data_IF_211766387202
#
_entry.id   IF_211766387202
#
_cell.length_a   1.000
_cell.length_b   1.000
_cell.length_c   1.000
_cell.angle_alpha   90.00
_cell.angle_beta   90.00
_cell.angle_gamma   90.00
#
_symmetry.space_group_name_H-M   'P 1'
#
loop_
_entity.id
_entity.type
_entity.pdbx_description
1 polymer ?
#
# COMPACT_ATOMS: atom_id res chain seq x y z
N UNK A 1 -17.72 -25.48 -5.96
CA UNK A 1 -17.07 -23.98 -5.51
C UNK A 1 -16.42 -23.84 -4.02
N UNK A 2 -15.20 -24.46 -4.01
CA UNK A 2 -14.18 -24.50 -2.33
C UNK A 2 -13.93 -22.32 -2.10
N UNK A 3 -14.56 -22.34 -1.20
CA UNK A 3 -13.54 -20.98 -0.47
C UNK A 3 -12.74 -21.21 0.02
N UNK A 4 -11.40 -21.51 -0.73
CA UNK A 4 -10.31 -21.39 -0.12
C UNK A 4 -9.73 -20.72 1.07
N UNK A 5 -10.15 -20.15 1.87
CA UNK A 5 -9.88 -19.31 3.06
C UNK A 5 -8.10 -19.23 2.48
N UNK A 6 -7.74 -18.38 2.57
CA UNK A 6 -6.35 -18.58 2.93
C UNK A 6 -5.65 -18.57 4.21
N UNK A 7 -5.60 -19.43 4.77
CA UNK A 7 -4.84 -19.65 5.95
C UNK A 7 -3.33 -19.30 6.24
N UNK A 8 -2.98 -18.44 5.43
CA UNK A 8 -1.83 -17.68 5.37
C UNK A 8 -1.81 -16.66 6.08
N UNK A 9 -0.59 -16.33 7.11
CA UNK A 9 -0.72 -15.04 7.86
C UNK A 9 -0.31 -13.62 6.71
N UNK A 10 -1.28 -12.87 6.98
CA UNK A 10 -0.96 -11.65 5.68
C UNK A 10 0.44 -10.76 5.78
N UNK A 11 0.63 -10.11 4.95
CA UNK A 11 2.03 -9.50 4.89
C UNK A 11 1.60 -7.67 5.10
N UNK A 12 2.24 -7.00 6.02
CA UNK A 12 1.86 -5.88 5.81
C UNK A 12 2.81 -4.71 4.86
N UNK A 13 2.40 -4.24 4.17
CA UNK A 13 3.10 -2.48 3.39
C UNK A 13 2.97 -1.42 4.19
N UNK A 14 3.91 -1.25 4.31
CA UNK A 14 3.60 0.68 4.94
C UNK A 14 4.35 1.40 3.87
N UNK A 15 3.73 2.19 3.17
CA UNK A 15 3.81 3.37 1.80
C UNK A 15 3.79 4.30 2.56
N UNK A 16 5.74 5.51 2.39
CA UNK A 16 5.91 6.31 2.87
C UNK A 16 6.19 6.16 4.32
N UNK A 17 6.55 5.10 5.26
CA UNK A 17 6.55 4.53 6.19
C UNK A 17 7.57 5.93 7.57
N UNK A 18 8.38 6.49 6.99
CA UNK A 18 9.11 7.43 7.20
C UNK A 18 10.24 6.99 8.39
N UNK A 19 9.97 6.95 9.71
CA UNK A 19 10.65 6.54 11.16
C UNK A 19 9.66 5.14 11.59
N UNK A 20 8.74 4.70 10.68
CA UNK A 20 8.36 3.06 11.18
C UNK A 20 7.18 2.96 12.31
N UNK A 21 6.93 4.15 12.52
CA UNK A 21 5.87 3.89 13.89
C UNK A 21 4.68 3.11 13.38
N UNK A 22 4.18 3.41 12.34
CA UNK A 22 2.85 2.12 11.77
C UNK A 22 3.24 0.95 11.83
N UNK A 23 4.28 0.74 11.12
CA UNK A 23 5.01 -0.39 10.84
C UNK A 23 5.72 -1.39 12.46
N UNK A 24 5.96 -0.42 13.24
CA UNK A 24 6.10 -1.23 14.53
C UNK A 24 5.19 -1.41 15.34
N UNK A 25 3.82 -0.39 15.65
CA UNK A 25 2.76 -0.71 15.79
C UNK A 25 2.02 -1.76 15.82
N UNK A 26 1.81 -1.95 14.04
CA UNK A 26 1.67 -3.45 13.51
C UNK A 26 2.41 -4.71 13.63
N UNK A 27 3.30 -4.84 13.75
CA UNK A 27 4.22 -5.50 14.20
C UNK A 27 4.06 -6.49 15.41
N UNK A 28 3.88 -5.41 16.20
CA UNK A 28 4.25 -5.92 17.82
C UNK A 28 2.22 -5.76 18.33
N UNK A 29 1.24 -5.73 17.61
CA UNK A 29 0.35 -5.73 17.94
C UNK A 29 -0.76 -6.12 17.31
N UNK A 30 -0.26 -7.24 15.72
CA UNK A 30 -1.24 -8.14 15.04
C UNK A 30 -0.10 -9.40 14.79
N UNK A 31 -0.83 -10.31 13.99
CA UNK A 31 -0.48 -11.40 14.27
C UNK A 31 0.40 -11.72 12.60
N UNK A 32 0.11 -10.57 11.67
CA UNK A 32 0.96 -10.31 10.45
C UNK A 32 2.27 -11.37 10.48
N UNK A 33 2.70 -11.89 9.53
CA UNK A 33 4.02 -12.51 9.44
C UNK A 33 5.20 -11.80 8.94
N UNK A 34 5.11 -10.76 8.24
CA UNK A 34 5.81 -9.65 7.98
C UNK A 34 5.54 -8.20 7.61
N UNK A 35 6.21 -7.80 8.14
CA UNK A 35 6.05 -5.84 8.16
C UNK A 35 7.08 -5.78 7.08
N UNK A 36 6.61 -4.46 6.45
CA UNK A 36 7.37 -3.83 4.90
C UNK A 36 6.95 -2.84 5.08
N UNK A 37 8.52 -1.61 4.88
CA UNK A 37 8.12 -0.36 5.01
C UNK A 37 8.89 0.29 4.20
N UNK A 38 8.31 0.94 3.28
CA UNK A 38 9.27 1.56 2.04
C UNK A 38 9.09 2.91 2.39
N UNK A 39 10.60 3.82 2.34
CA UNK A 39 10.75 5.13 2.64
C UNK A 39 10.65 6.12 1.18
N UNK A 40 9.32 6.62 0.52
CA UNK A 40 9.38 7.31 -0.73
C UNK A 40 10.22 9.14 -0.21
N UNK A 41 11.56 9.18 -0.19
CA UNK A 41 11.72 10.58 0.32
C UNK A 41 12.35 11.53 -1.05
N UNK A 42 11.83 12.72 -1.51
CA UNK A 42 12.05 13.45 -2.38
C UNK A 42 14.05 13.59 -2.52
N UNK A 43 14.59 13.52 -1.81
CA UNK A 43 16.09 13.68 -1.85
C UNK A 43 16.45 12.74 -2.65
N UNK A 44 15.92 10.97 -2.34
CA UNK A 44 16.38 9.93 -3.27
C UNK A 44 16.30 10.05 -4.49
N UNK A 45 14.80 10.93 -4.97
CA UNK A 45 14.04 10.91 -6.16
C UNK A 45 15.37 12.33 -7.22
N UNK A 46 16.11 12.93 -6.47
CA UNK A 46 16.64 13.96 -6.54
C UNK A 46 18.40 13.88 -7.58
N UNK A 47 18.93 12.63 -6.12
CA UNK A 47 20.12 12.66 -5.99
C UNK A 47 20.02 11.14 -7.23
N UNK A 48 19.17 10.24 -7.39
CA UNK A 48 19.54 9.10 -8.51
C UNK A 48 18.11 9.45 -9.53
N UNK A 49 18.90 9.38 -10.57
CA UNK A 49 17.91 9.23 -11.96
C UNK A 49 17.24 7.62 -11.66
N UNK A 50 16.52 7.44 -10.54
CA UNK A 50 15.95 5.96 -10.07
C UNK A 50 14.08 6.93 -10.67
N UNK A 51 13.54 6.39 -11.35
CA UNK A 51 12.49 7.18 -12.24
C UNK A 51 11.23 6.60 -11.01
N UNK A 52 10.45 7.20 -10.48
CA UNK A 52 9.66 7.15 -9.36
C UNK A 52 8.90 5.69 -9.71
N UNK A 53 8.82 5.19 -11.20
CA UNK A 53 7.92 3.93 -12.09
C UNK A 53 9.24 3.09 -11.23
N UNK A 54 10.69 3.25 -11.17
CA UNK A 54 11.37 1.83 -10.46
C UNK A 54 10.85 1.90 -9.10
N UNK A 55 10.64 2.22 -8.38
CA UNK A 55 9.40 1.75 -6.99
C UNK A 55 8.54 0.97 -7.65
N UNK A 56 9.14 -0.59 -8.01
CA UNK A 56 7.95 -1.53 -8.62
C UNK A 56 7.70 -2.23 -7.69
N UNK A 57 7.06 -1.40 -6.29
CA UNK A 57 6.27 -2.60 -5.57
C UNK A 57 4.87 -3.48 -5.65
N UNK A 58 4.21 -3.43 -7.11
CA UNK A 58 3.36 -4.12 -7.68
C UNK A 58 4.37 -5.39 -8.10
N UNK A 59 5.51 -5.48 -8.36
CA UNK A 59 6.92 -6.22 -9.06
C UNK A 59 7.75 -7.17 -8.18
N UNK A 60 8.34 -6.41 -7.54
CA UNK A 60 9.55 -6.61 -6.73
C UNK A 60 9.47 -7.53 -5.26
N UNK A 61 9.11 -9.13 -4.97
CA UNK A 61 9.64 -9.11 -3.81
C UNK A 61 10.34 -8.58 -3.11
N UNK A 62 9.79 -8.34 -2.07
CA UNK A 62 8.51 -9.03 -0.87
C UNK A 62 7.66 -8.22 -1.08
N UNK A 63 7.54 -6.96 -1.95
CA UNK A 63 6.51 -5.90 -1.98
C UNK A 63 5.00 -6.37 -2.99
N UNK A 64 5.25 -7.42 -3.42
CA UNK A 64 4.19 -7.46 -4.34
C UNK A 64 3.47 -8.72 -3.79
N UNK A 65 4.15 -9.41 -2.17
CA UNK A 65 3.36 -10.49 -1.69
C UNK A 65 2.46 -9.48 -0.56
N UNK A 66 2.28 -8.43 -0.80
CA UNK A 66 1.82 -7.72 0.42
C UNK A 66 0.31 -7.62 0.44
N UNK A 67 -0.33 -8.25 1.07
CA UNK A 67 -2.21 -8.73 1.36
C UNK A 67 -2.94 -7.44 1.91
N UNK A 68 -2.35 -7.13 3.02
CA UNK A 68 -2.58 -5.62 3.67
C UNK A 68 -1.57 -4.56 3.25
N UNK A 69 -2.16 -3.33 2.81
CA UNK A 69 -1.34 -2.10 2.52
C UNK A 69 -1.75 -0.39 2.68
N UNK A 70 -1.14 -0.04 3.68
CA UNK A 70 -1.09 1.31 4.46
C UNK A 70 -0.42 2.52 3.55
N UNK A 71 -0.95 3.49 3.10
CA UNK A 71 -0.50 4.68 2.11
C UNK A 71 -0.68 5.53 3.14
N UNK A 72 0.21 6.46 3.32
CA UNK A 72 0.03 7.66 4.42
C UNK A 72 0.28 8.58 2.88
N UNK A 73 -0.24 8.81 2.06
CA UNK A 73 0.00 9.86 0.58
C UNK A 73 -0.63 11.55 0.53
N UNK A 74 -1.13 11.70 1.91
CA UNK A 74 -1.91 12.83 1.80
C UNK A 74 -0.89 14.32 1.12
N UNK A 75 0.17 14.19 1.86
CA UNK A 75 1.30 15.28 1.32
C UNK A 75 1.97 15.29 0.06
N UNK A 76 1.83 13.82 -0.43
CA UNK A 76 2.60 13.85 -1.91
C UNK A 76 1.85 14.63 -2.85
N UNK A 77 2.45 14.75 -3.77
CA UNK A 77 2.32 15.73 -4.79
C UNK A 77 1.84 14.66 -5.94
N UNK A 78 1.01 15.24 -6.59
CA UNK A 78 -0.48 14.51 -7.51
C UNK A 78 0.60 13.69 -8.60
N UNK A 79 1.06 13.98 -8.80
CA UNK A 79 2.32 13.02 -10.11
C UNK A 79 2.65 11.97 -9.06
N UNK A 80 3.00 12.14 -7.97
CA UNK A 80 3.37 11.10 -7.18
C UNK A 80 2.58 9.92 -6.85
N UNK A 81 1.24 10.88 -6.47
CA UNK A 81 0.48 10.38 -5.56
C UNK A 81 -0.43 9.24 -7.50
N UNK A 82 -0.25 9.15 -8.37
CA UNK A 82 -0.85 8.66 -9.56
C UNK A 82 0.18 7.94 -9.60
N UNK A 83 1.60 7.64 -9.48
CA UNK A 83 2.70 6.33 -9.53
C UNK A 83 1.77 5.67 -8.71
N UNK A 84 2.32 5.82 -7.21
CA UNK A 84 1.54 4.89 -6.24
C UNK A 84 0.51 4.75 -5.87
N UNK A 85 -0.14 5.69 -6.90
CA UNK A 85 -2.14 4.93 -7.10
C UNK A 85 -2.14 3.53 -8.29
N UNK A 86 -0.57 3.71 -9.72
CA UNK A 86 -0.84 2.95 -10.33
C UNK A 86 -0.29 1.50 -9.70
N UNK A 87 0.97 1.69 -8.96
CA UNK A 87 1.81 0.57 -8.43
C UNK A 87 0.53 -0.37 -7.47
N UNK A 88 -0.36 0.82 -6.60
CA UNK A 88 -1.13 -0.20 -5.52
C UNK A 88 -2.45 -0.76 -6.37
N UNK A 89 -2.73 -0.48 -7.67
CA UNK A 89 -3.67 -1.06 -8.50
C UNK A 89 -3.18 -1.85 -9.00
N UNK A 90 -1.92 -2.39 -8.82
CA UNK A 90 -1.15 -3.66 -9.59
C UNK A 90 -0.91 -4.83 -8.93
N UNK A 91 -1.11 -4.70 -7.57
CA UNK A 91 -0.72 -5.40 -6.70
C UNK A 91 -1.83 -6.42 -6.42
N UNK A 92 -1.14 -7.76 -7.30
CA UNK A 92 -2.03 -8.93 -7.15
C UNK A 92 -2.47 -9.59 -5.56
N UNK A 93 -1.66 -9.74 -4.65
CA UNK A 93 -2.10 -10.00 -3.54
C UNK A 93 -3.10 -9.17 -2.63
N UNK A 94 -2.95 -7.92 -2.72
CA UNK A 94 -3.57 -7.11 -1.94
C UNK A 94 -4.88 -7.00 -1.67
N UNK A 95 -5.72 -7.58 -0.88
CA UNK A 95 -7.14 -7.65 -0.63
C UNK A 95 -7.33 -6.52 0.17
N UNK A 96 -6.66 -5.63 0.56
CA UNK A 96 -6.96 -4.52 1.57
C UNK A 96 -6.24 -3.26 1.46
N UNK A 97 -6.21 -2.25 0.80
CA UNK A 97 -5.45 -1.29 0.44
C UNK A 97 -6.21 0.00 1.81
N UNK A 98 -5.48 0.47 2.25
CA UNK A 98 -6.28 1.75 3.47
C UNK A 98 -4.97 2.86 2.72
N UNK A 99 -5.71 4.23 2.22
CA UNK A 99 -4.60 5.12 2.01
C UNK A 99 -5.36 6.72 2.74
N UNK A 100 -4.43 7.59 2.85
CA UNK A 100 -5.02 9.00 3.41
C UNK A 100 -5.26 10.16 2.11
N UNK A 101 -5.29 9.80 0.70
CA UNK A 101 -6.22 10.06 -0.74
C UNK A 101 -6.80 9.23 -1.26
N UNK A 102 -7.45 10.07 -2.07
CA UNK A 102 -8.35 8.95 -3.06
C UNK A 102 -7.36 8.12 -4.26
N UNK A 103 -7.21 7.36 -4.61
CA UNK A 103 -7.09 6.46 -6.05
C UNK A 103 -7.71 5.67 -6.60
N UNK A 104 -7.51 5.52 -7.69
CA UNK A 104 -8.59 4.85 -8.88
C UNK A 104 -8.87 3.67 -8.41
N UNK A 105 -9.78 2.82 -8.49
CA UNK A 105 -10.60 1.82 -7.83
C UNK A 105 -9.80 0.92 -8.57
N UNK A 106 -9.37 -0.72 -8.16
CA UNK A 106 -9.61 -1.54 -8.96
C UNK A 106 -10.51 -2.24 -9.17
N UNK A 107 -11.83 -2.13 -8.54
CA UNK A 107 -13.03 -2.44 -9.29
C UNK A 107 -14.09 -1.93 -9.11
N UNK A 108 -14.83 -1.27 -9.51
CA UNK A 108 -16.06 -0.44 -9.61
C UNK A 108 -16.61 -0.22 -8.02
N UNK A 109 -16.92 0.52 -7.67
CA UNK A 109 -18.35 1.44 -6.87
C UNK A 109 -18.63 0.11 -5.70
N UNK A 110 -18.87 0.66 -4.35
CA UNK A 110 -19.18 2.37 -3.72
C UNK A 110 -18.11 2.31 -2.90
N UNK A 111 -17.93 3.87 -2.97
CA UNK A 111 -17.38 4.17 -1.83
C UNK A 111 -17.29 4.58 -0.38
N UNK A 112 -16.78 4.59 0.87
CA UNK A 112 -17.25 4.75 1.90
C UNK A 112 -16.18 5.69 2.64
N UNK A 113 -16.17 7.74 2.47
CA UNK A 113 -15.53 8.33 2.80
C UNK A 113 -15.55 8.70 4.36
N UNK A 114 -14.88 8.37 5.29
CA UNK A 114 -14.40 8.47 6.71
C UNK A 114 -14.51 10.22 6.66
N UNK A 115 -15.28 10.83 7.91
CA UNK A 115 -14.78 12.12 7.87
C UNK A 115 -13.33 12.82 7.88
N UNK A 116 -12.13 11.90 8.52
CA UNK A 116 -10.90 11.72 7.86
C UNK A 116 -10.55 11.00 6.87
N UNK A 117 -10.03 11.41 6.08
CA UNK A 117 -9.35 11.52 4.43
C UNK A 117 -8.99 9.61 4.77
N UNK A 118 -9.70 9.00 5.01
CA UNK A 118 -9.17 7.47 4.98
C UNK A 118 -10.18 6.57 4.19
N UNK A 119 -8.94 5.95 3.07
CA UNK A 119 -9.81 5.36 2.08
C UNK A 119 -9.51 3.79 2.26
N UNK A 120 -10.46 3.27 2.15
CA UNK A 120 -10.49 1.63 2.27
C UNK A 120 -11.11 0.82 1.07
N UNK A 121 -9.85 0.50 0.64
CA UNK A 121 -10.19 -0.50 -0.73
C UNK A 121 -10.21 -1.90 -0.37
N UNK A 122 -11.40 -2.87 -0.78
CA UNK A 122 -11.35 -3.92 -0.62
C UNK A 122 -11.78 -4.95 -1.82
N UNK A 123 -10.86 -5.66 -2.17
CA UNK A 123 -11.04 -7.16 -3.06
C UNK A 123 -11.96 -7.68 -2.51
N UNK A 124 -12.90 -8.01 -3.36
CA UNK A 124 -14.05 -8.91 -3.17
C UNK A 124 -13.12 -10.49 -2.94
N UNK A 125 -12.95 -10.79 -2.19
CA UNK A 125 -12.27 -12.62 -2.28
C UNK A 125 -13.49 -13.47 -3.13
#
# INVERSE_FOLDING_TARGET
>A
MTMLVRCYPDVFLDVGSGVDNVLAQVALTTNVRTCIGTELRRELVLLKQVDVGDVSMSRHSPLCEATIVFANIFLFEEDAKLIVSRELSAMPEAWVIVSTSLFGPRHRSPWKATPQSIYIYRNKL
#
